data_IF_611071628339
#
_entry.id   IF_611071628339
#
_cell.length_a   1.000
_cell.length_b   1.000
_cell.length_c   1.000
_cell.angle_alpha   90.00
_cell.angle_beta   90.00
_cell.angle_gamma   90.00
#
_symmetry.space_group_name_H-M   'P 1'
#
loop_
_entity.id
_entity.type
_entity.pdbx_description
1 polymer ?
#
# COMPACT_ATOMS: atom_id res chain seq x y z
N UNK A 1 68.60 13.93 29.84
CA UNK A 1 67.25 14.00 29.69
C UNK A 1 66.73 14.81 28.36
N UNK A 2 66.34 14.10 27.83
CA UNK A 2 64.72 13.91 27.52
C UNK A 2 64.07 14.94 27.50
N UNK A 3 62.75 14.97 26.54
CA UNK A 3 62.49 14.48 25.20
C UNK A 3 62.17 15.15 24.13
N UNK A 4 61.40 14.83 23.28
CA UNK A 4 60.66 15.58 22.12
C UNK A 4 58.89 15.23 22.16
N UNK A 5 58.26 16.21 21.49
CA UNK A 5 56.94 16.36 21.68
C UNK A 5 56.35 17.17 20.82
N UNK A 6 56.37 16.92 19.60
CA UNK A 6 55.28 17.54 18.59
C UNK A 6 53.59 17.13 19.32
N UNK A 7 52.91 18.28 18.97
CA UNK A 7 51.47 18.10 19.76
C UNK A 7 50.89 18.53 18.76
N UNK A 8 50.41 18.15 17.09
CA UNK A 8 49.16 18.28 16.42
C UNK A 8 47.90 18.30 17.27
N UNK A 9 47.04 18.55 17.40
CA UNK A 9 45.80 18.06 17.79
C UNK A 9 44.36 18.64 17.69
N UNK A 10 43.97 18.51 16.16
CA UNK A 10 42.72 18.39 16.27
C UNK A 10 41.72 19.60 16.65
N UNK A 11 41.61 20.58 15.22
CA UNK A 11 40.19 21.32 15.19
C UNK A 11 39.89 20.09 14.48
N UNK A 12 38.09 20.07 14.93
CA UNK A 12 37.31 19.13 14.17
C UNK A 12 36.22 18.18 15.03
N UNK A 13 35.39 18.52 16.12
CA UNK A 13 33.81 17.30 16.18
C UNK A 13 33.42 18.12 16.75
N UNK A 14 32.80 18.91 16.76
CA UNK A 14 31.47 19.92 17.50
C UNK A 14 30.48 20.00 16.06
N UNK A 15 30.63 19.54 15.31
CA UNK A 15 29.79 19.30 13.98
C UNK A 15 28.85 17.64 14.37
N UNK A 16 29.75 16.95 14.71
CA UNK A 16 28.75 15.59 14.26
C UNK A 16 27.68 15.43 15.62
N UNK A 17 27.43 16.09 16.65
CA UNK A 17 26.34 16.05 17.55
C UNK A 17 25.24 16.90 17.47
N UNK A 18 25.28 17.60 16.15
CA UNK A 18 24.01 18.57 15.94
C UNK A 18 22.77 17.94 15.73
N UNK A 19 22.80 16.82 15.62
CA UNK A 19 21.85 15.67 14.46
C UNK A 19 21.25 14.75 15.61
N UNK A 20 21.68 15.18 16.77
CA UNK A 20 20.99 14.23 17.99
C UNK A 20 20.29 15.36 18.88
N UNK A 21 19.55 16.07 18.28
CA UNK A 21 18.58 17.25 18.97
C UNK A 21 17.30 17.41 18.10
N UNK A 22 16.73 16.47 17.42
CA UNK A 22 15.66 16.68 16.46
C UNK A 22 14.65 16.34 17.88
N UNK A 23 14.43 17.02 18.75
CA UNK A 23 13.26 17.09 19.44
C UNK A 23 11.70 17.50 19.10
N UNK A 24 11.66 16.76 17.78
CA UNK A 24 10.25 16.40 17.04
C UNK A 24 9.21 17.67 18.24
N UNK A 25 9.02 18.65 18.31
CA UNK A 25 7.95 19.06 19.11
C UNK A 25 6.43 18.41 19.42
N UNK A 26 5.78 18.27 18.12
CA UNK A 26 4.47 17.48 17.69
C UNK A 26 4.78 15.66 17.95
N UNK A 27 5.84 15.30 18.09
CA UNK A 27 5.85 13.77 18.05
C UNK A 27 4.47 13.41 18.88
N UNK A 28 4.17 13.84 19.57
CA UNK A 28 3.22 13.00 20.53
C UNK A 28 1.80 12.86 19.80
N UNK A 29 1.84 14.12 18.99
CA UNK A 29 0.07 14.47 18.64
C UNK A 29 -0.66 13.34 18.14
N UNK A 30 0.43 12.31 17.26
CA UNK A 30 -0.32 11.34 16.44
C UNK A 30 -1.03 10.46 17.90
N UNK A 31 -0.45 10.18 19.25
CA UNK A 31 -0.69 9.70 20.31
C UNK A 31 -2.11 10.46 20.58
N UNK A 32 -1.89 11.72 21.19
CA UNK A 32 -3.27 12.22 21.50
C UNK A 32 -4.49 11.65 20.10
N UNK A 33 -4.30 11.92 19.02
CA UNK A 33 -5.49 11.83 18.06
C UNK A 33 -5.87 10.21 18.42
N UNK A 34 -4.99 9.48 18.35
CA UNK A 34 -5.16 7.98 18.38
C UNK A 34 -6.11 7.60 19.61
N UNK A 35 -5.92 8.78 21.24
CA UNK A 35 -6.88 8.51 22.04
C UNK A 35 -8.12 9.03 21.96
N UNK A 36 -8.55 10.09 21.05
CA UNK A 36 -9.39 11.14 20.75
C UNK A 36 -10.25 9.97 19.90
N UNK A 37 -9.57 8.99 18.66
CA UNK A 37 -10.48 7.82 17.92
C UNK A 37 -10.91 6.97 18.43
N UNK A 38 -10.76 6.32 19.87
CA UNK A 38 -11.40 5.58 20.57
C UNK A 38 -12.41 5.59 20.38
N UNK A 39 -13.30 6.95 20.79
CA UNK A 39 -14.49 7.12 20.49
C UNK A 39 -15.39 7.45 19.29
N UNK A 40 -16.26 7.13 19.32
CA UNK A 40 -16.96 7.10 18.01
C UNK A 40 -17.06 8.54 17.24
N UNK A 41 -17.25 9.69 18.58
CA UNK A 41 -16.93 11.16 17.87
C UNK A 41 -15.76 11.65 17.35
N UNK A 42 -14.59 11.08 18.08
CA UNK A 42 -13.22 10.91 17.34
C UNK A 42 -13.21 10.54 16.37
N UNK A 43 -13.67 9.17 15.99
CA UNK A 43 -13.45 9.08 14.50
C UNK A 43 -14.35 9.54 13.30
N UNK A 44 -15.50 9.94 14.18
CA UNK A 44 -16.40 10.85 13.14
C UNK A 44 -15.51 12.13 12.77
N UNK A 45 -14.77 12.55 13.55
CA UNK A 45 -14.18 13.88 13.54
C UNK A 45 -12.74 13.54 12.66
N UNK A 46 -12.11 12.39 12.90
CA UNK A 46 -11.23 12.43 12.06
C UNK A 46 -11.52 11.93 10.55
N UNK A 47 -12.67 11.30 10.24
CA UNK A 47 -13.39 10.92 8.72
C UNK A 47 -14.01 11.91 7.95
N UNK A 48 -14.71 13.98 8.78
CA UNK A 48 -15.06 14.44 8.35
C UNK A 48 -14.32 15.10 7.09
N UNK A 49 -15.37 15.02 5.97
CA UNK A 49 -14.62 15.62 4.81
C UNK A 49 -14.57 17.30 5.22
N UNK A 50 -13.67 17.79 4.82
CA UNK A 50 -13.37 19.48 5.06
C UNK A 50 -13.21 19.79 3.28
N UNK A 51 -14.29 20.79 3.10
CA UNK A 51 -14.05 21.60 2.02
C UNK A 51 -13.35 22.81 2.10
N UNK A 52 -12.40 22.32 1.57
CA UNK A 52 -11.02 23.39 1.00
C UNK A 52 -11.71 24.64 0.08
N UNK A 53 -10.84 25.64 0.11
CA UNK A 53 -10.94 26.78 -0.91
C UNK A 53 -10.69 26.69 -2.32
N UNK A 54 -9.68 25.70 -2.86
CA UNK A 54 -9.46 24.87 -3.73
C UNK A 54 -10.45 24.47 -4.84
N UNK A 55 -11.79 23.91 -3.90
CA UNK A 55 -12.81 22.95 -3.99
C UNK A 55 -12.31 21.19 -4.01
N UNK A 56 -10.90 21.33 -3.52
CA UNK A 56 -10.90 19.80 -2.85
C UNK A 56 -11.40 19.68 -1.62
N UNK A 57 -11.50 18.15 -1.11
CA UNK A 57 -12.26 17.67 -0.20
C UNK A 57 -11.07 17.00 0.37
N UNK A 58 -10.78 17.04 1.91
CA UNK A 58 -10.09 16.07 2.32
C UNK A 58 -10.32 15.73 3.57
N UNK A 59 -10.23 14.78 4.01
CA UNK A 59 -10.41 14.74 5.65
C UNK A 59 -8.94 14.75 6.56
N UNK A 60 -8.98 14.89 7.94
CA UNK A 60 -7.69 14.67 8.69
C UNK A 60 -7.39 13.88 8.29
N UNK A 61 -7.86 11.93 8.42
CA UNK A 61 -7.61 10.93 7.99
C UNK A 61 -6.61 10.86 6.81
N UNK A 62 -7.04 11.63 6.23
CA UNK A 62 -6.39 11.31 4.83
C UNK A 62 -4.81 12.58 5.21
N UNK A 63 -5.20 13.44 5.69
CA UNK A 63 -3.62 14.49 5.97
C UNK A 63 -3.09 13.95 7.34
N UNK A 64 -3.22 12.74 7.57
CA UNK A 64 -2.45 12.25 8.71
C UNK A 64 -1.58 10.87 7.53
N UNK A 65 -1.86 9.84 6.55
CA UNK A 65 -1.55 8.86 6.27
C UNK A 65 -0.13 8.51 6.11
N UNK A 66 -0.05 10.16 5.34
CA UNK A 66 1.72 9.53 4.84
C UNK A 66 2.42 9.67 5.84
N UNK A 67 2.12 10.30 7.00
CA UNK A 67 3.15 10.36 8.45
C UNK A 67 3.35 8.42 8.59
N UNK A 68 2.36 8.16 8.37
CA UNK A 68 2.36 6.24 8.33
C UNK A 68 4.45 5.83 7.66
N UNK A 69 5.34 7.06 7.01
CA UNK A 69 6.02 6.71 6.25
C UNK A 69 7.17 7.92 6.92
N UNK A 70 6.91 8.39 8.18
CA UNK A 70 7.84 9.23 9.10
C UNK A 70 9.27 8.33 9.64
N UNK A 71 9.92 9.46 9.50
CA UNK A 71 11.51 8.92 10.35
C UNK A 71 10.88 8.86 12.13
N UNK A 72 10.42 9.16 12.33
CA UNK A 72 9.77 9.16 13.83
C UNK A 72 8.91 8.03 14.10
N UNK A 73 9.03 6.94 15.15
CA UNK A 73 8.26 5.56 15.19
C UNK A 73 7.01 6.29 16.31
N UNK A 74 7.38 7.37 17.00
CA UNK A 74 5.91 7.50 17.84
C UNK A 74 4.65 7.95 16.85
N UNK A 75 5.59 8.85 16.21
CA UNK A 75 4.07 9.29 14.82
C UNK A 75 3.53 7.96 14.07
N UNK A 76 4.30 7.60 13.93
CA UNK A 76 4.22 6.51 12.74
C UNK A 76 2.83 5.44 13.80
N UNK A 77 3.42 4.95 15.04
CA UNK A 77 2.66 4.00 16.06
C UNK A 77 1.48 4.64 16.53
N UNK A 78 1.44 5.74 16.88
CA UNK A 78 -0.07 7.29 16.49
C UNK A 78 -0.72 6.73 15.82
N UNK A 79 -0.35 7.32 14.57
CA UNK A 79 -0.71 7.18 12.90
C UNK A 79 -1.87 5.77 13.02
N UNK A 80 -0.90 5.05 13.56
CA UNK A 80 -1.40 3.44 12.63
C UNK A 80 -2.14 2.87 13.92
N UNK A 81 -2.09 3.45 14.89
CA UNK A 81 -3.15 3.29 16.04
C UNK A 81 -4.96 4.25 15.38
N UNK A 82 -4.35 5.43 15.53
CA UNK A 82 -5.76 6.15 14.87
C UNK A 82 -6.14 5.62 13.16
N UNK A 83 -5.64 5.51 12.51
CA UNK A 83 -6.25 4.19 11.14
C UNK A 83 -7.07 3.14 11.72
N UNK A 84 -6.51 2.29 12.50
CA UNK A 84 -6.82 1.04 13.19
C UNK A 84 -8.26 1.56 14.01
N UNK A 85 -8.25 2.63 14.81
CA UNK A 85 -9.37 3.04 15.07
C UNK A 85 -10.84 3.42 14.22
N UNK A 86 -9.94 3.96 13.37
CA UNK A 86 -11.03 4.59 11.98
C UNK A 86 -11.62 3.04 11.27
N UNK A 87 -10.86 2.38 11.36
CA UNK A 87 -11.31 0.67 10.67
C UNK A 87 -12.55 -0.12 11.37
N UNK A 88 -12.40 0.26 13.22
CA UNK A 88 -13.76 -0.18 13.36
C UNK A 88 -15.48 0.24 12.99
N UNK A 89 -15.59 1.13 12.57
CA UNK A 89 -16.50 1.76 11.97
C UNK A 89 -17.04 1.35 10.51
N UNK A 90 -17.70 0.03 10.31
CA UNK A 90 -17.46 -0.57 8.95
C UNK A 90 -18.68 -0.39 8.16
N UNK A 91 -19.26 0.94 8.42
CA UNK A 91 -20.06 1.91 7.50
C UNK A 91 -19.13 2.70 6.39
N UNK A 92 -18.69 3.16 6.96
CA UNK A 92 -17.11 3.60 6.47
C UNK A 92 -16.39 3.20 5.47
N UNK A 93 -16.11 1.83 6.00
CA UNK A 93 -15.24 0.69 5.04
C UNK A 93 -14.75 0.72 3.63
N UNK A 94 -16.22 1.03 2.88
CA UNK A 94 -16.32 1.98 0.99
C UNK A 94 -15.79 2.32 1.33
N UNK A 95 -16.13 3.89 2.12
CA UNK A 95 -14.82 4.99 1.81
C UNK A 95 -13.14 4.95 2.43
N UNK A 96 -13.45 4.18 3.27
CA UNK A 96 -12.00 3.98 3.56
C UNK A 96 -10.75 3.39 2.13
N UNK A 97 -11.87 1.96 1.69
CA UNK A 97 -10.83 1.34 0.87
C UNK A 97 -11.05 1.91 -0.72
N UNK A 98 -12.19 2.64 -1.18
CA UNK A 98 -12.26 3.28 -2.36
C UNK A 98 -11.60 4.81 -2.46
N UNK A 99 -12.13 5.57 -2.00
CA UNK A 99 -12.29 7.13 -1.43
C UNK A 99 -10.58 7.12 -1.42
N UNK A 100 -10.01 6.78 -0.10
CA UNK A 100 -9.25 7.12 0.76
C UNK A 100 -7.95 6.18 0.21
N UNK A 101 -8.26 5.13 -0.79
CA UNK A 101 -7.39 4.03 -0.96
C UNK A 101 -6.30 3.65 0.46
N UNK A 102 -7.05 3.24 1.42
CA UNK A 102 -6.18 3.08 2.87
C UNK A 102 -5.51 1.82 2.47
N UNK A 103 -5.63 0.79 1.52
CA UNK A 103 -4.68 -0.13 1.60
C UNK A 103 -3.89 -0.06 1.17
N UNK A 104 -3.22 0.57 0.36
CA UNK A 104 -1.97 1.48 -0.46
C UNK A 104 -1.43 1.55 1.11
N UNK A 105 -1.71 2.85 1.84
CA UNK A 105 -0.81 3.49 2.91
C UNK A 105 -1.07 2.46 3.95
N UNK A 106 -2.05 1.55 4.51
CA UNK A 106 -1.67 0.40 5.35
C UNK A 106 -0.19 -0.98 4.70
N UNK A 107 -0.65 -1.39 3.64
CA UNK A 107 0.06 -2.58 3.06
C UNK A 107 1.56 -1.68 2.76
N UNK A 108 2.18 -0.34 2.46
CA UNK A 108 3.55 0.31 2.89
C UNK A 108 4.35 -0.09 3.48
N UNK A 109 4.42 0.48 4.72
CA UNK A 109 4.80 -0.02 5.80
C UNK A 109 5.31 -1.46 5.97
N UNK A 110 4.31 -2.17 5.83
CA UNK A 110 4.07 -3.47 5.75
C UNK A 110 5.48 -4.34 4.31
N UNK A 111 5.32 -3.64 3.74
CA UNK A 111 6.06 -4.29 2.68
C UNK A 111 7.61 -4.31 2.94
N UNK A 112 8.36 -5.47 2.63
CA UNK A 112 10.05 -5.09 2.70
C UNK A 112 10.50 -4.70 1.49
N UNK A 113 12.16 -5.42 1.23
CA UNK A 113 12.90 -5.60 0.47
C UNK A 113 12.45 -6.68 -0.87
N UNK A 114 12.08 -7.50 -0.33
CA UNK A 114 11.63 -9.01 -0.94
C UNK A 114 11.05 -8.79 -2.62
N UNK A 115 11.75 -9.38 -3.62
CA UNK A 115 11.24 -9.50 -4.83
C UNK A 115 9.97 -10.54 -5.14
N UNK A 116 8.79 -9.07 -5.34
CA UNK A 116 7.75 -9.95 -5.84
C UNK A 116 7.96 -10.16 -7.71
N UNK A 117 7.08 -11.56 -8.01
CA UNK A 117 6.77 -11.89 -9.27
C UNK A 117 6.46 -11.14 -10.34
N UNK A 118 6.57 -10.88 -11.74
CA UNK A 118 5.68 -10.19 -12.20
C UNK A 118 4.55 -10.19 -12.38
N UNK A 119 3.72 -11.43 -12.45
CA UNK A 119 2.41 -11.62 -11.83
C UNK A 119 1.46 -11.18 -10.90
N UNK A 120 2.47 -11.21 -9.36
CA UNK A 120 1.97 -10.50 -8.06
C UNK A 120 2.17 -9.41 -8.30
N UNK A 121 2.96 -8.06 -9.00
CA UNK A 121 2.85 -6.89 -9.36
C UNK A 121 1.88 -6.56 -10.16
N UNK A 122 1.11 -7.00 -10.62
CA UNK A 122 -0.17 -7.07 -11.50
C UNK A 122 -1.53 -6.70 -10.36
N UNK A 123 -2.07 -5.29 -10.67
CA UNK A 123 -3.31 -5.33 -9.87
C UNK A 123 -2.91 -4.63 -7.92
N UNK A 124 -1.31 -4.79 -7.99
CA UNK A 124 -0.74 -4.14 -6.78
C UNK A 124 -0.41 -2.51 -6.93
N UNK A 125 -0.96 -1.63 -6.33
CA UNK A 125 0.00 -0.33 -6.01
C UNK A 125 1.21 -0.37 -6.28
N UNK A 126 1.97 0.30 -7.48
CA UNK A 126 2.92 0.09 -7.79
C UNK A 126 3.96 1.16 -6.52
N UNK A 127 3.78 2.09 -5.63
CA UNK A 127 4.29 2.50 -4.56
C UNK A 127 5.01 1.06 -3.48
N UNK A 128 4.34 -0.23 -3.65
CA UNK A 128 4.32 -1.11 -2.80
C UNK A 128 5.58 -2.07 -3.66
N UNK A 129 5.92 -1.96 -4.12
CA UNK A 129 6.85 -2.60 -5.23
C UNK A 129 8.27 -2.01 -6.21
N UNK A 130 7.62 -0.56 -6.83
CA UNK A 130 9.22 0.12 -7.30
C UNK A 130 10.16 0.57 -6.53
N UNK A 131 10.53 0.14 -5.05
CA UNK A 131 11.73 0.70 -4.30
C UNK A 131 12.14 -0.47 -4.11
N UNK A 132 11.83 -2.09 -4.94
CA UNK A 132 12.22 -2.70 -4.87
C UNK A 132 13.37 -3.29 -3.61
N UNK A 133 14.50 -3.63 -3.08
CA UNK A 133 15.84 -3.82 -2.24
C UNK A 133 15.80 -2.45 -1.45
N UNK A 134 15.89 -1.58 -1.87
CA UNK A 134 16.17 -0.45 -1.21
C UNK A 134 15.11 -0.43 -0.02
N UNK A 135 13.33 -1.15 0.09
CA UNK A 135 12.31 -0.87 0.95
C UNK A 135 12.68 -1.33 2.32
N UNK A 136 12.43 -0.88 3.35
CA UNK A 136 12.79 -1.17 4.42
C UNK A 136 11.55 -1.04 4.89
N UNK A 137 11.31 -2.34 5.79
CA UNK A 137 9.77 -2.67 6.39
C UNK A 137 10.42 -2.06 7.66
N UNK A 138 9.03 -1.62 7.98
CA UNK A 138 8.47 -0.92 9.41
C UNK A 138 9.00 -2.30 10.38
N UNK A 139 9.91 -1.43 11.20
CA UNK A 139 10.51 -1.71 12.36
C UNK A 139 10.43 -2.41 13.22
N UNK A 140 8.93 -1.06 14.08
CA UNK A 140 8.33 -1.25 15.32
C UNK A 140 6.98 -2.71 15.12
N UNK A 141 6.92 -3.64 16.03
CA UNK A 141 6.36 -4.57 15.92
C UNK A 141 5.03 -4.58 16.38
N UNK A 142 5.03 -3.26 17.43
CA UNK A 142 3.52 -2.71 17.63
C UNK A 142 3.24 -2.26 16.61
N UNK A 143 3.54 -1.13 15.91
CA UNK A 143 3.38 -0.71 14.96
C UNK A 143 2.67 -1.40 13.65
N UNK A 144 3.53 -2.60 13.36
CA UNK A 144 3.04 -3.68 12.13
C UNK A 144 1.78 -4.25 12.48
N UNK A 145 1.62 -4.53 14.34
CA UNK A 145 0.46 -5.22 14.96
C UNK A 145 -0.96 -4.35 14.56
N UNK A 146 -0.82 -2.57 14.56
CA UNK A 146 -1.51 -2.11 14.02
C UNK A 146 -1.98 -2.25 13.30
N UNK A 147 -1.25 -1.40 12.04
CA UNK A 147 -1.69 -2.14 10.56
C UNK A 147 -2.01 -3.18 10.11
N UNK A 148 -1.50 -4.37 10.58
CA UNK A 148 -2.55 -5.66 10.19
C UNK A 148 -3.87 -5.68 10.65
N UNK A 149 -3.83 -5.89 12.28
CA UNK A 149 -5.08 -5.39 12.58
C UNK A 149 -6.28 -4.51 11.59
N UNK A 150 -5.52 -3.18 11.57
CA UNK A 150 -6.16 -2.42 10.41
C UNK A 150 -6.77 -3.40 9.19
N UNK A 151 -5.87 -4.08 8.25
CA UNK A 151 -6.47 -4.52 7.68
C UNK A 151 -7.50 -5.85 7.81
N UNK A 152 -7.36 -6.53 9.30
CA UNK A 152 -8.24 -7.20 9.95
C UNK A 152 -9.35 -6.85 9.73
N UNK A 153 -9.69 -5.52 10.09
CA UNK A 153 -11.23 -5.28 10.56
C UNK A 153 -11.95 -4.43 9.24
N UNK A 154 -10.95 -4.34 8.20
CA UNK A 154 -11.69 -4.17 6.97
C UNK A 154 -11.85 -5.51 5.88
N UNK A 155 -11.03 -6.21 6.75
CA UNK A 155 -11.65 -7.87 6.11
C UNK A 155 -12.92 -8.25 6.86
N UNK A 156 -13.24 -8.05 8.11
CA UNK A 156 -14.13 -8.38 8.97
C UNK A 156 -15.45 -7.42 8.74
N UNK A 157 -15.41 -6.76 7.89
CA UNK A 157 -16.58 -5.47 7.91
C UNK A 157 -17.57 -5.97 6.33
N UNK A 158 -16.84 -6.96 5.53
CA UNK A 158 -17.89 -7.86 4.88
C UNK A 158 -17.33 -8.03 3.78
N UNK A 159 -18.20 -8.63 2.58
CA UNK A 159 -17.69 -9.57 1.56
C UNK A 159 -17.11 -8.55 0.24
N UNK A 160 -18.02 -7.01 0.30
CA UNK A 160 -17.25 -5.68 -0.94
C UNK A 160 -15.73 -5.63 -0.10
N UNK A 161 -15.21 -5.50 0.86
CA UNK A 161 -14.41 -4.59 1.75
C UNK A 161 -13.46 -6.13 1.18
N UNK A 162 -13.53 -7.56 1.71
CA UNK A 162 -12.94 -8.19 1.24
C UNK A 162 -12.65 -8.58 -0.21
N UNK A 163 -13.35 -8.11 -1.12
CA UNK A 163 -13.52 -8.42 -2.64
C UNK A 163 -12.51 -7.08 -3.10
N UNK A 164 -12.63 -6.21 -2.58
CA UNK A 164 -11.87 -4.92 -2.61
C UNK A 164 -10.32 -5.08 -2.25
N UNK A 165 -9.96 -5.70 -1.12
CA UNK A 165 -8.69 -6.24 -0.84
C UNK A 165 -8.09 -7.19 -1.18
N UNK A 166 -8.52 -8.21 -1.93
CA UNK A 166 -8.58 -9.43 -2.91
C UNK A 166 -7.87 -8.51 -4.18
N UNK A 167 -8.95 -7.53 -5.07
CA UNK A 167 -8.31 -7.08 -5.52
C UNK A 167 -6.96 -6.04 -5.83
N UNK A 168 -6.94 -5.48 -4.45
CA UNK A 168 -5.56 -4.79 -4.37
C UNK A 168 -4.54 -5.31 -4.11
N UNK A 169 -4.50 -6.96 -4.55
CA UNK A 169 -3.21 -8.12 -3.97
C UNK A 169 -3.15 -7.76 -2.56
N UNK A 170 -4.00 -7.24 -1.25
CA UNK A 170 -3.65 -7.85 -0.20
C UNK A 170 -2.62 -9.16 0.35
N UNK A 171 -3.29 -10.13 0.10
CA UNK A 171 -2.67 -11.23 0.46
C UNK A 171 -1.31 -11.39 0.24
N UNK A 172 -0.76 -10.99 -1.13
CA UNK A 172 0.89 -10.96 -1.55
C UNK A 172 1.40 -10.51 -0.50
N UNK A 173 1.42 -8.86 -0.19
CA UNK A 173 1.88 -8.66 0.56
C UNK A 173 2.21 -9.20 2.25
N UNK A 174 0.93 -9.81 2.64
CA UNK A 174 0.80 -10.05 3.87
C UNK A 174 1.39 -11.36 3.76
N UNK A 175 1.41 -12.14 2.77
CA UNK A 175 2.06 -13.39 2.89
C UNK A 175 3.63 -13.80 2.68
N UNK A 176 4.10 -12.62 2.31
CA UNK A 176 5.70 -11.79 1.99
C UNK A 176 6.06 -11.04 3.40
N UNK A 177 5.50 -10.21 4.20
CA UNK A 177 5.76 -10.06 5.56
C UNK A 177 6.53 -11.26 6.43
N UNK A 178 5.17 -11.98 6.02
CA UNK A 178 4.73 -13.68 7.24
C UNK A 178 6.11 -14.35 7.58
N UNK A 179 6.68 -14.49 5.76
CA UNK A 179 7.35 -15.27 5.64
C UNK A 179 9.07 -15.34 6.44
N UNK A 180 9.14 -13.67 7.11
CA UNK A 180 10.21 -12.57 7.94
C UNK A 180 9.91 -12.21 9.40
N UNK A 181 8.71 -12.35 9.20
CA UNK A 181 8.04 -11.82 10.55
C UNK A 181 8.65 -13.14 12.00
N UNK A 182 9.18 -12.35 13.23
CA UNK A 182 9.10 -12.68 14.54
C UNK A 182 8.43 -12.66 15.23
N UNK A 183 7.59 -12.09 15.04
CA UNK A 183 6.44 -11.70 16.33
C UNK A 183 5.37 -12.53 15.94
N UNK A 184 5.23 -13.33 17.08
CA UNK A 184 4.16 -14.34 17.23
C UNK A 184 2.17 -13.98 17.08
N UNK A 185 2.58 -12.56 17.26
CA UNK A 185 1.37 -11.76 18.06
C UNK A 185 0.62 -11.40 16.33
N UNK A 186 2.03 -10.96 15.58
CA UNK A 186 1.92 -10.55 14.58
C UNK A 186 1.47 -11.18 13.66
N UNK A 187 2.22 -12.20 13.48
CA UNK A 187 1.65 -13.80 12.65
C UNK A 187 0.58 -14.26 12.74
N UNK A 188 -0.29 -14.25 14.02
CA UNK A 188 -1.13 -14.69 14.07
C UNK A 188 -2.26 -14.10 13.48
N UNK A 189 -2.02 -12.57 13.74
CA UNK A 189 -3.06 -11.30 12.82
C UNK A 189 -3.00 -11.84 11.70
N UNK A 190 -1.82 -11.68 10.85
CA UNK A 190 -1.34 -11.74 9.13
C UNK A 190 -2.20 -13.09 9.00
N UNK A 191 -2.94 -14.31 9.65
CA UNK A 191 -3.03 -15.41 9.28
C UNK A 191 -4.42 -15.27 9.58
N UNK A 192 -4.99 -14.51 10.87
CA UNK A 192 -6.17 -14.30 10.26
C UNK A 192 -6.94 -13.35 9.38
N UNK A 193 -5.93 -12.44 8.62
CA UNK A 193 -6.20 -11.82 7.11
C UNK A 193 -6.35 -12.96 6.61
N UNK A 194 -5.12 -13.77 6.23
CA UNK A 194 -5.54 -14.81 5.12
C UNK A 194 -7.09 -15.40 5.00
N UNK A 195 -6.79 -15.97 6.10
CA UNK A 195 -7.83 -16.83 6.56
C UNK A 195 -9.24 -16.12 5.76
N UNK A 196 -9.73 -15.00 6.46
CA UNK A 196 -10.88 -14.35 5.75
C UNK A 196 -10.47 -13.90 3.89
N UNK A 197 -9.22 -13.59 3.50
CA UNK A 197 -9.29 -13.35 2.24
C UNK A 197 -9.10 -14.51 1.50
N UNK A 198 -8.94 -15.50 1.64
CA UNK A 198 -8.41 -17.26 1.70
C UNK A 198 -10.38 -18.11 1.21
N UNK A 199 -11.37 -17.43 2.65
CA UNK A 199 -12.41 -18.27 2.50
C UNK A 199 -13.53 -18.02 1.25
N UNK A 200 -14.38 -18.85 0.93
CA UNK A 200 -15.12 -18.31 0.13
C UNK A 200 -16.40 -17.65 0.69
N UNK A 201 -17.07 -16.97 0.05
CA UNK A 201 -18.57 -16.28 0.74
C UNK A 201 -19.70 -17.56 0.74
N UNK A 202 -20.51 -17.27 1.76
CA UNK A 202 -21.66 -17.71 1.96
C UNK A 202 -22.58 -18.33 0.90
N UNK A 203 -22.92 -19.52 0.73
CA UNK A 203 -23.65 -19.57 -0.09
C UNK A 203 -22.62 -19.62 -1.93
N UNK A 204 -21.76 -19.53 -2.10
CA UNK A 204 -20.55 -19.69 -3.18
C UNK A 204 -20.35 -20.80 -3.26
N UNK A 205 -19.81 -21.38 -4.65
CA UNK A 205 -18.81 -22.71 -4.93
C UNK A 205 -17.82 -22.72 -4.17
N UNK A 206 -16.94 -23.48 -3.80
CA UNK A 206 -15.35 -23.50 -3.97
C UNK A 206 -15.00 -23.24 -4.36
N UNK A 207 -14.07 -22.34 -4.16
CA UNK A 207 -12.94 -21.28 -5.11
C UNK A 207 -13.31 -20.53 -5.79
N UNK A 208 -14.48 -19.97 -5.26
CA UNK A 208 -15.39 -19.02 -6.36
C UNK A 208 -14.96 -17.93 -5.69
N UNK A 209 -14.09 -17.22 -4.90
CA UNK A 209 -13.35 -16.29 -4.51
C UNK A 209 -12.04 -16.19 -5.41
N UNK A 210 -11.31 -17.24 -5.04
CA UNK A 210 -10.39 -16.94 -6.24
C UNK A 210 -10.32 -17.38 -7.52
N UNK A 211 -11.44 -17.67 -8.03
CA UNK A 211 -11.74 -17.56 -9.18
C UNK A 211 -12.02 -16.09 -9.83
N UNK A 212 -13.21 -15.28 -9.13
CA UNK A 212 -13.44 -13.63 -9.00
C UNK A 212 -11.92 -13.27 -9.11
N UNK A 213 -11.37 -12.94 -7.87
CA UNK A 213 -10.17 -12.56 -7.60
C UNK A 213 -9.19 -12.88 -9.19
N UNK A 214 -8.65 -13.83 -9.98
CA UNK A 214 -7.90 -14.60 -10.87
C UNK A 214 -8.67 -13.67 -12.34
N UNK A 215 -9.75 -13.40 -12.27
CA UNK A 215 -10.82 -12.48 -13.42
C UNK A 215 -10.13 -11.09 -13.09
N UNK A 216 -10.76 -10.71 -12.00
CA UNK A 216 -9.99 -9.09 -11.89
C UNK A 216 -8.51 -9.16 -12.35
N UNK A 217 -7.78 -9.93 -11.63
CA UNK A 217 -6.08 -9.73 -12.20
C UNK A 217 -6.03 -10.16 -13.75
N UNK A 218 -6.44 -11.02 -14.35
CA UNK A 218 -6.71 -10.83 -15.98
C UNK A 218 -7.04 -9.79 -16.53
N UNK A 219 -8.69 -9.28 -16.04
CA UNK A 219 -8.44 -8.12 -16.97
C UNK A 219 -7.95 -6.75 -16.88
N UNK A 220 -7.16 -6.98 -15.64
CA UNK A 220 -5.74 -5.65 -15.46
C UNK A 220 -4.26 -6.15 -15.81
N UNK A 221 -4.26 -7.46 -16.64
CA UNK A 221 -3.33 -7.47 -17.05
C UNK A 221 -3.29 -7.37 -18.64
N UNK A 222 -4.08 -7.56 -19.20
CA UNK A 222 -4.71 -7.48 -20.37
C UNK A 222 -4.39 -5.49 -20.59
N UNK A 223 -5.02 -5.07 -19.90
CA UNK A 223 -4.90 -3.66 -19.50
C UNK A 223 -3.38 -2.96 -19.57
N UNK A 224 -2.62 -3.83 -19.15
CA UNK A 224 -1.21 -3.58 -18.69
C UNK A 224 -0.12 -3.96 -19.99
N UNK A 225 -0.79 -4.61 -20.93
CA UNK A 225 -0.18 -5.42 -22.68
C UNK A 225 -0.21 -3.55 -22.81
N UNK A 226 1.15 -3.39 -23.63
CA UNK A 226 1.34 -2.73 -24.83
C UNK A 226 0.38 -2.92 -25.68
N UNK A 227 -0.64 -2.22 -26.26
CA UNK A 227 -1.13 -2.21 -27.73
C UNK A 227 -0.53 -3.04 -28.86
N UNK A 228 -1.49 -3.91 -29.37
CA UNK A 228 -0.40 -4.34 -30.50
C UNK A 228 -0.17 -3.66 -31.68
N UNK A 229 0.93 -3.50 -31.71
CA UNK A 229 1.48 -2.46 -32.92
C UNK A 229 0.75 -2.70 -34.08
N UNK A 230 -0.13 -1.66 -34.26
CA UNK A 230 -0.72 -1.54 -35.84
C UNK A 230 0.93 -1.37 -36.57
N UNK A 231 1.54 -2.63 -36.86
CA UNK A 231 2.43 -2.68 -37.77
C UNK A 231 1.89 -3.98 -38.84
N UNK A 232 0.71 -4.37 -39.00
CA UNK A 232 0.38 -4.86 -40.27
C UNK A 232 0.88 -4.20 -41.76
N UNK A 233 1.56 -5.07 -42.35
CA UNK A 233 2.20 -4.24 -43.64
C UNK A 233 1.19 -3.69 -44.80
N UNK A 234 1.35 -2.86 -44.45
CA UNK A 234 1.55 -2.08 -46.59
C UNK A 234 2.34 -2.62 -47.35
N UNK A 235 1.27 -3.92 -47.93
CA UNK A 235 1.68 -5.06 -48.82
C UNK A 235 1.41 -3.93 -50.08
N UNK A 236 2.40 -3.60 -50.85
CA UNK A 236 1.98 -2.80 -52.38
C UNK A 236 1.34 -4.75 -53.22
N UNK A 237 0.49 -4.31 -53.33
CA UNK A 237 -0.25 -5.19 -54.17
C UNK A 237 0.02 -3.82 -55.32
N UNK A 238 0.91 -4.58 -56.29
CA UNK A 238 0.57 -3.79 -57.38
C UNK A 238 -0.54 -4.54 -58.31
N UNK A 239 -1.43 -3.84 -58.70
CA UNK A 239 -2.52 -3.93 -59.62
C UNK A 239 -2.05 -4.20 -61.04
N UNK A 240 -2.05 -5.51 -61.29
CA UNK A 240 -1.66 -5.24 -62.99
C UNK A 240 -3.18 -5.44 -63.36
N UNK A 241 -3.53 -4.81 -64.52
CA UNK A 241 -4.92 -4.45 -65.17
C UNK A 241 -4.62 -5.75 -67.07
N UNK A 242 -5.27 -6.96 -66.75
CA UNK A 242 -5.30 -6.99 -67.63
C UNK A 242 -6.91 -7.20 -68.61
N UNK A 243 -6.76 -6.04 -69.08
CA UNK A 243 -8.42 -6.04 -69.85
C UNK A 243 -8.35 -6.71 -70.80
N UNK A 244 -9.26 -7.70 -71.40
CA UNK A 244 -9.60 -8.83 -72.87
C UNK A 244 -10.50 -7.34 -73.33
N UNK A 245 -9.61 -7.06 -74.66
CA UNK A 245 -10.75 -6.87 -75.70
C UNK A 245 -11.03 -7.61 -76.60
N UNK A 246 -12.49 -8.20 -76.26
CA UNK A 246 -12.87 -8.76 -77.37
C UNK A 246 -13.08 -8.08 -78.48
N UNK A 247 -12.42 -8.38 -79.71
CA UNK A 247 -12.85 -7.23 -81.40
C UNK A 247 -13.56 -8.12 -82.08
N UNK A 248 -14.79 -7.50 -82.86
CA UNK A 248 -15.42 -8.66 -83.42
C UNK A 248 -15.04 -7.93 -84.57
N UNK A 249 -14.66 -9.54 -85.66
CA UNK A 249 -15.23 -9.27 -87.28
C UNK A 249 -14.47 -11.06 -87.17
#
# INVERSE_FOLDING_TARGET
GGGGGDDDGDDDNDDANADMRSDDPYQHFAAVLMNATQTERGRKFAMRLEYKADGSTTSVLQSILPQLRSSNPVRRRGVAGAVKNCCFDKDSAYWLLNEVDLARHLLYPLAGPEELEPDEKVGLHPDLWIEGPDKVRESDATTRLLLVESVLLLCASGRRSRETLRAKRTYVILKVMDMTEEEEDVSTRVNDCVQFLRRDEEGTEEGSSDARAEEVYRGKRLLALPAPSASGGIGAGKAESSADYDDVD
#
